data_IF_499033611835
#
_entry.id   IF_499033611835
#
_cell.length_a   1.000
_cell.length_b   1.000
_cell.length_c   1.000
_cell.angle_alpha   90.00
_cell.angle_beta   90.00
_cell.angle_gamma   90.00
#
_symmetry.space_group_name_H-M   'P 1'
#
loop_
_entity.id
_entity.type
_entity.pdbx_description
1 polymer ?
#
# COMPACT_ATOMS: atom_id res chain seq x y z
N UNK A 1 -10.53 12.23 13.78
CA UNK A 1 -10.01 10.80 14.06
C UNK A 1 -9.43 10.54 12.58
N UNK A 2 -8.42 9.52 12.77
CA UNK A 2 -8.57 9.21 11.24
C UNK A 2 -9.00 7.67 11.16
N UNK A 3 -9.68 7.22 11.97
CA UNK A 3 -10.45 6.28 11.99
C UNK A 3 -11.36 5.67 10.49
N UNK A 4 -11.74 7.06 9.59
CA UNK A 4 -12.53 6.79 9.13
C UNK A 4 -11.20 6.66 7.72
N UNK A 5 -10.29 6.84 7.56
CA UNK A 5 -9.02 6.79 6.55
C UNK A 5 -8.59 5.69 6.01
N UNK A 6 -9.46 4.68 5.61
CA UNK A 6 -8.66 3.54 4.99
C UNK A 6 -7.59 3.67 3.85
N UNK A 7 -6.18 3.80 3.74
CA UNK A 7 -5.33 3.52 2.50
C UNK A 7 -5.84 3.30 1.79
N UNK A 8 -5.69 3.18 0.27
CA UNK A 8 -5.70 2.29 -1.08
C UNK A 8 -4.43 1.54 -0.63
N UNK A 9 -4.20 -0.04 -1.23
CA UNK A 9 -3.47 -0.78 -1.08
C UNK A 9 -3.23 -1.20 -2.79
N UNK A 10 -4.31 -1.00 -3.93
CA UNK A 10 -3.86 -1.44 -4.88
C UNK A 10 -3.10 -0.55 -6.20
N UNK A 11 -2.28 -1.17 -6.81
CA UNK A 11 -1.29 -0.68 -7.31
C UNK A 11 -0.15 -0.07 -6.66
N UNK A 12 -0.05 -0.18 -5.34
CA UNK A 12 1.00 0.23 -4.40
C UNK A 12 2.60 -1.01 -4.45
N UNK A 13 3.83 -0.46 -4.91
CA UNK A 13 4.77 -1.39 -5.23
C UNK A 13 4.74 -2.76 -3.95
N UNK A 14 4.82 -3.49 -4.06
CA UNK A 14 4.98 -4.49 -3.23
C UNK A 14 5.58 -4.95 -2.66
N UNK A 15 7.02 -4.62 -2.37
CA UNK A 15 8.50 -3.72 -1.31
C UNK A 15 7.73 -2.79 -0.36
N UNK A 16 6.95 -1.88 -1.03
CA UNK A 16 6.60 -0.38 0.33
C UNK A 16 5.62 -1.59 1.15
N UNK A 17 4.48 -2.11 0.77
CA UNK A 17 3.19 -2.73 1.50
C UNK A 17 4.04 -3.67 2.25
N UNK A 18 5.29 -4.52 1.72
CA UNK A 18 5.77 -5.54 2.70
C UNK A 18 6.19 -4.72 4.02
N UNK A 19 7.13 -3.41 3.79
CA UNK A 19 7.69 -3.11 4.61
C UNK A 19 6.77 -1.91 5.69
N UNK A 20 5.44 -1.30 4.97
CA UNK A 20 4.29 -0.97 5.99
C UNK A 20 4.10 -2.28 6.35
N UNK A 21 3.56 -3.33 6.08
CA UNK A 21 3.10 -4.29 6.89
C UNK A 21 3.88 -4.54 8.68
N UNK A 22 5.11 -4.32 8.09
CA UNK A 22 6.36 -4.59 9.42
C UNK A 22 6.28 -3.73 10.21
N UNK A 23 6.44 -2.51 9.72
CA UNK A 23 6.35 -1.16 10.70
C UNK A 23 4.90 -1.03 11.61
N UNK A 24 3.95 -1.28 10.89
CA UNK A 24 2.39 -1.98 11.47
C UNK A 24 2.60 -3.17 12.38
N UNK A 25 3.50 -4.31 12.44
CA UNK A 25 3.37 -5.80 13.09
C UNK A 25 4.52 -5.03 14.19
N UNK A 26 5.47 -4.83 14.09
CA UNK A 26 6.41 -4.04 15.21
C UNK A 26 5.97 -2.79 16.04
N UNK A 27 4.58 -2.20 15.57
CA UNK A 27 4.24 -1.03 16.45
C UNK A 27 4.92 0.40 16.54
N UNK A 28 6.41 0.33 14.87
CA UNK A 28 6.91 1.53 14.51
C UNK A 28 5.84 2.56 13.70
N UNK A 29 4.80 2.42 13.40
CA UNK A 29 3.40 3.13 12.92
C UNK A 29 2.90 3.45 13.98
N UNK A 30 3.16 5.10 14.43
CA UNK A 30 2.19 5.22 15.72
C UNK A 30 1.30 5.97 15.60
N UNK A 31 0.45 5.63 13.80
CA UNK A 31 -0.98 5.99 13.34
C UNK A 31 -1.50 4.94 12.60
N UNK A 32 -1.30 3.98 13.00
CA UNK A 32 -1.96 2.78 12.55
C UNK A 32 -3.72 2.57 13.18
N UNK A 33 -4.68 2.22 12.47
CA UNK A 33 -5.52 2.30 12.96
C UNK A 33 -5.66 0.63 14.02
N UNK A 34 -6.16 0.79 15.05
CA UNK A 34 -6.18 -0.34 15.91
C UNK A 34 -6.87 -1.66 15.16
N UNK A 35 -7.63 -1.72 14.30
CA UNK A 35 -8.34 -2.97 13.93
C UNK A 35 -7.14 -3.33 12.67
N UNK A 36 -6.35 -2.45 12.12
CA UNK A 36 -5.76 -3.18 11.20
C UNK A 36 -3.95 -4.05 12.03
N UNK A 37 -4.03 -3.52 13.17
CA UNK A 37 -3.20 -4.39 13.92
C UNK A 37 -3.72 -5.21 14.34
N UNK A 38 -4.87 -5.44 15.21
CA UNK A 38 -5.48 -6.82 15.53
C UNK A 38 -5.37 -7.86 14.08
N UNK A 39 -5.57 -7.57 12.77
CA UNK A 39 -6.06 -8.55 11.69
C UNK A 39 -4.21 -8.64 10.98
N UNK A 40 -3.45 -8.15 11.25
CA UNK A 40 -1.65 -8.50 10.73
C UNK A 40 -1.54 -9.08 11.93
N UNK A 41 -2.02 -9.32 13.03
CA UNK A 41 -1.39 -10.42 14.15
C UNK A 41 -1.67 -11.99 13.69
N UNK A 42 -2.73 -12.06 12.67
CA UNK A 42 -3.33 -13.32 12.85
C UNK A 42 -3.00 -13.63 11.67
N UNK A 43 -1.92 -13.24 10.79
CA UNK A 43 -1.38 -13.45 9.16
C UNK A 43 0.38 -14.19 9.99
N UNK A 44 0.24 -15.69 8.95
CA UNK A 44 2.11 -15.99 9.03
C UNK A 44 2.42 -15.22 7.74
N UNK A 45 3.95 -15.40 8.20
CA UNK A 45 5.32 -14.71 7.04
C UNK A 45 4.53 -14.49 5.59
N UNK A 46 4.27 -16.22 5.23
CA UNK A 46 3.95 -16.19 3.70
C UNK A 46 2.40 -16.08 3.34
N UNK A 47 1.26 -15.78 4.66
CA UNK A 47 0.39 -15.42 4.06
C UNK A 47 0.35 -14.13 3.84
N UNK A 48 0.65 -13.38 4.48
CA UNK A 48 1.59 -11.79 4.28
C UNK A 48 2.09 -11.70 2.95
N UNK A 49 3.52 -12.47 2.49
CA UNK A 49 4.01 -12.48 1.32
C UNK A 49 2.81 -12.37 0.34
N UNK A 50 1.96 -13.33 0.13
CA UNK A 50 1.12 -13.98 -0.72
C UNK A 50 0.35 -12.83 -0.81
N UNK A 51 -0.70 -12.47 0.17
CA UNK A 51 -1.57 -11.37 0.07
C UNK A 51 -1.37 -9.85 -0.46
N UNK A 52 -0.01 -9.62 0.12
CA UNK A 52 0.26 -8.32 -0.54
C UNK A 52 1.13 -8.39 -1.77
N UNK A 53 1.79 -9.75 -2.47
CA UNK A 53 1.68 -9.56 -4.10
C UNK A 53 0.51 -9.72 -4.87
N UNK A 54 -0.65 -9.99 -4.52
CA UNK A 54 -1.71 -10.30 -5.33
C UNK A 54 -2.31 -8.48 -5.13
N UNK A 55 -1.97 -8.05 -3.79
CA UNK A 55 -3.04 -6.51 -3.60
C UNK A 55 -1.79 -5.68 -4.49
N UNK A 56 -0.81 -5.85 -4.33
CA UNK A 56 -0.29 -4.82 -5.17
C UNK A 56 -0.11 -4.60 -7.10
N UNK A 57 -1.12 -5.82 -7.32
CA UNK A 57 -0.73 -6.28 -8.56
C UNK A 57 -2.09 -5.71 -8.87
N UNK A 58 -3.30 -5.43 -8.03
CA UNK A 58 -4.85 -4.94 -8.46
C UNK A 58 -4.63 -3.59 -8.79
N UNK A 59 -5.37 -3.48 -9.74
CA UNK A 59 -5.40 -2.12 -11.01
C UNK A 59 -6.19 -1.67 -9.94
N UNK A 60 -6.59 0.10 -9.46
CA UNK A 60 -7.39 0.94 -9.59
C UNK A 60 -8.78 1.01 -10.54
N UNK A 61 -9.48 1.27 -10.01
CA UNK A 61 -10.81 1.79 -10.75
C UNK A 61 -10.63 3.08 -11.89
N UNK A 62 -11.05 2.73 -13.15
CA UNK A 62 -10.42 3.47 -14.34
C UNK A 62 -10.42 4.99 -14.03
N UNK A 63 -11.61 5.46 -13.25
CA UNK A 63 -11.73 6.91 -12.61
C UNK A 63 -10.56 7.06 -11.73
N UNK A 64 -9.59 6.34 -11.44
CA UNK A 64 -8.68 6.78 -10.44
C UNK A 64 -7.28 6.62 -11.15
N UNK A 65 -7.39 6.03 -12.16
CA UNK A 65 -6.14 5.39 -13.39
C UNK A 65 -6.07 6.98 -14.12
N UNK A 66 -4.65 7.23 -14.40
CA UNK A 66 -4.07 8.03 -15.34
C UNK A 66 -4.30 7.96 -16.69
N UNK A 67 -4.98 8.80 -17.43
CA UNK A 67 -5.06 9.06 -18.67
C UNK A 67 -3.85 8.81 -19.91
N UNK A 68 -4.16 7.78 -20.69
CA UNK A 68 -2.98 6.81 -21.45
C UNK A 68 -1.95 8.40 -21.95
N UNK A 69 -0.47 8.39 -21.96
CA UNK A 69 0.27 9.28 -22.06
C UNK A 69 0.52 10.42 -20.65
N UNK A 70 -0.46 10.38 -20.02
CA UNK A 70 -0.62 11.40 -18.52
C UNK A 70 0.71 10.77 -18.04
N UNK A 71 1.75 12.06 -17.18
CA UNK A 71 3.23 11.82 -16.61
C UNK A 71 2.69 12.83 -15.72
N UNK A 72 3.28 12.02 -14.65
CA UNK A 72 3.37 13.45 -13.31
C UNK A 72 4.43 13.97 -13.59
N UNK A 73 3.66 15.36 -13.47
CA UNK A 73 4.97 17.14 -13.88
C UNK A 73 6.10 16.91 -12.36
N UNK A 74 5.47 16.29 -11.71
CA UNK A 74 6.66 16.31 -9.79
C UNK A 74 7.75 15.39 -10.63
N UNK A 75 7.69 14.37 -11.17
CA UNK A 75 9.20 13.82 -11.50
C UNK A 75 9.70 14.36 -12.93
N UNK A 76 10.88 14.76 -12.26
CA UNK A 76 12.25 15.64 -13.43
C UNK A 76 11.83 14.92 -14.44
N UNK A 77 12.13 15.61 -15.70
CA UNK A 77 12.12 15.03 -17.12
C UNK A 77 13.75 14.07 -17.10
N UNK A 78 14.21 12.76 -17.38
CA UNK A 78 15.00 12.19 -17.38
C UNK A 78 15.98 13.86 -18.52
N UNK A 79 16.93 14.00 -17.74
CA UNK A 79 18.57 14.90 -19.01
C UNK A 79 18.24 13.61 -20.48
N UNK A 80 18.32 14.56 -21.38
CA UNK A 80 18.29 13.71 -22.91
C UNK A 80 19.71 13.56 -22.85
#
# INVERSE_FOLDING_TARGET
SNDDLTPRLQAQHYKYLLRQFDAIRSGKRLNADPKMVKQIRGFSDKEVEAVLDYTSRLMPPEILRAKAGWRNPDFARPAN
#
